data_IF_210902617902
#
_entry.id   IF_210902617902
#
_cell.length_a   1.000
_cell.length_b   1.000
_cell.length_c   1.000
_cell.angle_alpha   90.00
_cell.angle_beta   90.00
_cell.angle_gamma   90.00
#
_symmetry.space_group_name_H-M   'P 1'
#
loop_
_entity.id
_entity.type
_entity.pdbx_description
1 polymer ?
#
# COMPACT_ATOMS: atom_id res chain seq x y z
N UNK A 1 -1.04 -4.29 -2.13
CA UNK A 1 -1.97 -3.20 -2.86
C UNK A 1 -1.34 -1.91 -3.74
N UNK A 2 -1.86 -1.10 -4.31
CA UNK A 2 -0.96 0.09 -4.73
C UNK A 2 -0.95 1.46 -3.66
N UNK A 3 -2.27 0.95 -2.93
CA UNK A 3 -2.34 2.16 -1.72
C UNK A 3 -1.67 1.80 -0.86
N UNK A 4 -1.40 0.38 0.22
CA UNK A 4 0.04 0.01 0.87
C UNK A 4 0.99 0.68 0.59
N UNK A 5 1.53 0.31 -0.86
CA UNK A 5 2.74 1.00 -1.37
C UNK A 5 2.99 2.40 -1.12
N UNK A 6 2.25 2.97 -1.08
CA UNK A 6 2.15 4.51 -0.94
C UNK A 6 2.66 4.75 0.14
N UNK A 7 3.04 4.26 1.27
CA UNK A 7 3.33 4.43 2.65
C UNK A 7 4.73 3.86 3.11
N UNK A 8 4.75 2.30 2.51
CA UNK A 8 5.59 1.19 2.79
C UNK A 8 5.91 0.62 1.74
N UNK A 9 6.97 -0.09 1.33
CA UNK A 9 7.51 -1.09 0.45
C UNK A 9 8.82 -1.24 0.44
N UNK A 10 9.35 -2.50 -0.08
CA UNK A 10 10.80 -2.56 0.02
C UNK A 10 11.37 -1.59 -1.25
N UNK A 11 12.36 -1.42 -1.45
CA UNK A 11 13.62 -0.96 -2.24
C UNK A 11 13.14 -2.07 -3.47
N UNK A 12 12.91 -0.95 -4.57
CA UNK A 12 12.88 -1.15 -5.88
C UNK A 12 12.03 -2.20 -6.18
N UNK A 13 10.59 -2.44 -5.36
CA UNK A 13 9.43 -3.30 -5.23
C UNK A 13 8.78 -2.96 -6.52
N UNK A 14 8.70 -4.09 -7.42
CA UNK A 14 7.03 -4.02 -8.21
C UNK A 14 5.79 -3.25 -7.97
N UNK A 15 5.36 -2.07 -7.58
CA UNK A 15 4.02 -2.00 -7.22
C UNK A 15 3.14 -1.84 -8.61
N UNK A 16 2.38 -3.21 -8.31
CA UNK A 16 0.88 -3.16 -9.41
C UNK A 16 0.12 -2.14 -9.01
N UNK A 17 -0.48 -1.83 -9.71
CA UNK A 17 -1.48 -0.86 -10.06
C UNK A 17 -3.14 -1.13 -9.46
N UNK A 18 -3.25 -2.07 -8.93
CA UNK A 18 -4.47 -2.98 -7.73
C UNK A 18 -4.78 -2.54 -6.72
N UNK A 19 -6.57 -2.93 -6.58
CA UNK A 19 -7.21 -2.22 -5.43
C UNK A 19 -6.97 -4.04 -4.66
N UNK A 20 -7.33 -4.64 -5.78
CA UNK A 20 -7.69 -6.00 -4.56
C UNK A 20 -6.50 -6.96 -5.37
N UNK A 21 -6.94 -8.47 -4.55
CA UNK A 21 -6.10 -10.01 -5.25
C UNK A 21 -6.95 -10.31 -6.47
N UNK A 22 -8.06 -9.97 -6.60
CA UNK A 22 -8.71 -10.81 -7.58
C UNK A 22 -8.04 -9.54 -9.04
N UNK A 23 -8.13 -8.52 -8.91
CA UNK A 23 -7.56 -7.38 -9.73
C UNK A 23 -5.94 -8.00 -10.26
N UNK A 24 -5.33 -8.23 -9.28
CA UNK A 24 -3.99 -8.72 -9.65
C UNK A 24 -3.93 -10.51 -10.15
N UNK A 25 -5.03 -11.43 -9.77
CA UNK A 25 -5.20 -11.84 -11.20
C UNK A 25 -5.93 -11.82 -12.24
N UNK A 26 -6.29 -11.12 -12.85
CA UNK A 26 -6.71 -10.64 -13.79
C UNK A 26 -5.44 -10.10 -14.97
N UNK A 27 -4.39 -9.46 -14.03
CA UNK A 27 -3.63 -8.54 -14.49
C UNK A 27 -2.34 -9.72 -14.95
N UNK A 28 -2.38 -10.88 -13.96
CA UNK A 28 -1.71 -11.61 -14.71
C UNK A 28 -1.96 -12.73 -15.36
N UNK A 29 -2.98 -12.83 -15.71
CA UNK A 29 -4.05 -13.39 -16.62
C UNK A 29 -3.67 -12.83 -18.38
N UNK A 30 -3.74 -11.43 -17.93
CA UNK A 30 -3.49 -10.54 -18.96
C UNK A 30 -2.41 -10.65 -20.02
N UNK A 31 -1.53 -11.51 -19.38
CA UNK A 31 0.22 -11.58 -19.86
C UNK A 31 0.63 -10.37 -19.62
N UNK A 32 0.65 -9.25 -18.72
CA UNK A 32 1.51 -7.86 -18.66
C UNK A 32 2.52 -8.44 -18.05
N UNK A 33 2.65 -9.92 -17.02
CA UNK A 33 4.14 -10.01 -16.38
C UNK A 33 4.76 -11.31 -16.64
N UNK A 34 4.21 -11.64 -17.92
CA UNK A 34 4.33 -12.70 -18.51
C UNK A 34 6.28 -12.86 -19.19
N UNK A 35 7.00 -11.42 -19.04
CA UNK A 35 8.33 -11.23 -19.72
C UNK A 35 8.95 -11.81 -18.17
N UNK A 36 8.39 -11.88 -16.89
CA UNK A 36 9.05 -12.65 -15.53
C UNK A 36 9.20 -13.90 -15.52
N UNK A 37 8.43 -14.89 -16.26
CA UNK A 37 8.00 -16.34 -16.03
C UNK A 37 9.38 -16.79 -15.80
N UNK A 38 10.12 -16.36 -16.38
CA UNK A 38 11.51 -17.35 -16.51
C UNK A 38 12.89 -16.55 -15.21
N UNK A 39 12.42 -15.35 -14.36
CA UNK A 39 12.91 -14.85 -13.40
C UNK A 39 12.34 -15.21 -11.98
N UNK A 40 13.38 -15.15 -11.01
CA UNK A 40 13.04 -15.07 -9.42
C UNK A 40 12.29 -14.59 -9.30
N UNK A 41 10.85 -14.20 -8.87
CA UNK A 41 10.49 -13.38 -7.84
C UNK A 41 10.26 -13.66 -6.70
N UNK A 42 9.59 -12.88 -5.60
CA UNK A 42 9.62 -12.64 -4.36
C UNK A 42 8.64 -11.99 -4.16
N UNK A 43 7.81 -12.50 -3.71
CA UNK A 43 6.21 -11.93 -3.32
C UNK A 43 6.52 -11.13 -1.73
N UNK A 44 5.52 -10.68 -1.47
CA UNK A 44 5.51 -10.21 -0.22
C UNK A 44 4.07 -9.20 0.29
N UNK A 45 3.22 -9.24 1.43
CA UNK A 45 2.29 -8.84 1.72
C UNK A 45 2.37 -8.46 3.39
N UNK A 46 1.64 -7.85 4.19
CA UNK A 46 1.95 -7.18 5.75
C UNK A 46 1.50 -8.72 6.40
N UNK A 47 1.29 -9.31 6.52
CA UNK A 47 1.67 -10.86 7.51
C UNK A 47 1.61 -12.01 6.33
N UNK A 48 2.05 -12.63 5.18
CA UNK A 48 1.97 -13.72 4.08
C UNK A 48 1.17 -14.23 3.69
N UNK A 49 -0.27 -14.44 4.26
CA UNK A 49 -1.33 -15.02 3.63
C UNK A 49 -1.89 -14.93 2.54
N UNK A 50 -1.53 -13.78 2.02
CA UNK A 50 -2.09 -13.19 0.68
C UNK A 50 -0.55 -13.95 -0.24
N UNK A 51 0.46 -13.86 0.08
CA UNK A 51 1.60 -14.05 -0.91
C UNK A 51 1.22 -15.79 -1.12
N UNK A 52 0.75 -16.57 0.08
CA UNK A 52 0.78 -17.91 0.15
C UNK A 52 -0.24 -18.51 -1.04
N UNK A 53 -1.56 -17.63 -1.19
CA UNK A 53 -2.36 -17.89 -2.14
C UNK A 53 -1.98 -17.40 -3.70
N UNK A 54 -1.05 -16.51 -3.40
CA UNK A 54 0.24 -15.81 -4.90
C UNK A 54 0.98 -16.15 -5.25
N UNK A 55 1.78 -17.25 -4.52
CA UNK A 55 2.70 -17.85 -5.05
C UNK A 55 2.40 -19.17 -5.89
N UNK A 56 1.04 -19.64 -5.38
CA UNK A 56 0.65 -20.82 -5.87
C UNK A 56 -0.06 -20.04 -7.38
N UNK A 57 -0.73 -19.43 -7.10
CA UNK A 57 -1.52 -18.80 -8.79
C UNK A 57 -0.75 -18.23 -9.75
N UNK A 58 0.68 -17.87 -9.34
CA UNK A 58 1.59 -17.47 -10.31
C UNK A 58 2.40 -18.72 -10.71
N UNK A 59 2.92 -19.67 -9.87
CA UNK A 59 3.44 -20.91 -9.84
C UNK A 59 2.09 -21.81 -11.36
N UNK A 60 0.98 -21.53 -10.79
CA UNK A 60 0.37 -22.51 -11.75
C UNK A 60 -0.38 -21.89 -13.28
N UNK A 61 0.52 -20.46 -13.29
CA UNK A 61 0.22 -19.49 -14.46
C UNK A 61 2.06 -19.90 -14.98
N UNK A 62 2.88 -20.80 -14.86
CA UNK A 62 3.50 -21.03 -16.00
C UNK A 62 5.46 -19.56 -14.86
N UNK A 63 5.37 -19.04 -13.91
CA UNK A 63 6.18 -18.74 -13.48
C UNK A 63 6.89 -19.64 -12.54
N UNK A 64 8.55 -19.99 -12.86
CA UNK A 64 9.42 -20.85 -12.70
C UNK A 64 9.73 -20.77 -10.95
N UNK A 65 10.20 -19.73 -10.47
CA UNK A 65 11.16 -19.19 -9.11
C UNK A 65 10.46 -18.59 -8.67
N UNK A 66 9.20 -18.69 -7.80
CA UNK A 66 8.23 -18.00 -7.25
C UNK A 66 8.41 -18.39 -5.67
N UNK A 67 9.43 -17.25 -4.86
CA UNK A 67 9.06 -17.03 -3.68
C UNK A 67 8.63 -16.43 -2.71
N UNK A 68 8.51 -16.32 -1.44
CA UNK A 68 7.47 -15.50 -0.42
C UNK A 68 8.56 -15.23 0.74
N UNK A 69 8.30 -13.72 1.41
CA UNK A 69 8.93 -13.91 2.85
C UNK A 69 8.22 -14.68 3.66
N UNK A 70 8.93 -15.29 4.48
CA UNK A 70 8.09 -15.96 5.78
C UNK A 70 7.32 -14.94 6.64
N UNK A 71 6.30 -15.33 6.82
CA UNK A 71 5.45 -14.27 7.87
C UNK A 71 5.32 -12.90 7.30
N UNK A 72 5.53 -12.53 6.57
CA UNK A 72 6.03 -11.39 5.47
C UNK A 72 6.27 -9.97 5.80
N UNK A 73 5.74 -8.99 5.82
CA UNK A 73 6.63 -7.82 6.24
C UNK A 73 6.67 -7.39 7.67
N UNK A 74 5.80 -7.88 8.40
CA UNK A 74 5.75 -7.93 9.65
C UNK A 74 7.02 -8.70 10.62
N UNK A 75 6.60 -9.96 10.21
CA UNK A 75 8.53 -10.86 10.47
C UNK A 75 9.32 -9.85 10.22
N UNK A 76 9.40 -9.69 9.06
CA UNK A 76 10.76 -9.01 8.22
C UNK A 76 11.55 -7.81 9.10
N UNK A 77 10.16 -6.85 9.72
CA UNK A 77 10.58 -5.31 10.41
C UNK A 77 11.04 -6.08 11.69
N UNK A 78 10.48 -6.99 12.25
CA UNK A 78 10.75 -7.59 13.86
C UNK A 78 12.26 -7.81 13.76
N UNK A 79 12.40 -8.83 12.53
CA UNK A 79 14.51 -8.87 12.33
C UNK A 79 15.39 -7.95 11.85
N UNK A 80 14.82 -6.82 10.67
CA UNK A 80 15.68 -5.92 10.17
C UNK A 80 15.53 -4.53 10.48
N UNK A 81 13.92 -4.35 10.68
CA UNK A 81 13.43 -2.94 10.77
C UNK A 81 13.31 -2.49 9.57
N UNK A 82 13.99 -1.20 9.32
CA UNK A 82 13.98 -0.48 8.53
C UNK A 82 15.51 0.37 7.67
N UNK A 83 16.05 -0.52 8.64
CA UNK A 83 17.46 -0.12 8.10
C UNK A 83 18.26 -1.06 7.05
N UNK A 84 17.72 -2.22 6.28
CA UNK A 84 17.91 -2.76 5.33
C UNK A 84 16.84 -2.39 3.77
N UNK A 85 16.41 -3.65 3.53
CA UNK A 85 15.71 -3.04 2.36
C UNK A 85 13.88 -2.50 2.42
N UNK A 86 13.68 -2.62 3.69
CA UNK A 86 12.40 -2.14 3.61
C UNK A 86 12.63 -0.77 3.71
N UNK A 87 11.12 0.14 3.17
CA UNK A 87 11.32 2.22 3.05
C UNK A 87 10.07 2.28 4.07
N UNK A 88 10.04 2.58 4.89
CA UNK A 88 8.62 3.57 5.14
C UNK A 88 8.02 2.84 5.98
N UNK A 89 6.70 3.15 6.44
CA UNK A 89 5.62 2.91 7.34
C UNK A 89 5.18 1.47 6.69
N UNK A 90 5.13 0.66 7.81
CA UNK A 90 3.78 -0.72 7.65
C UNK A 90 2.47 -0.39 7.50
N UNK A 91 1.79 -0.22 6.31
CA UNK A 91 0.39 -0.87 6.40
C UNK A 91 0.14 -1.69 7.23
N UNK A 92 -1.37 -1.35 8.24
CA UNK A 92 -1.70 -2.23 8.94
C UNK A 92 -3.38 -2.34 9.13
N UNK A 93 -4.50 -2.94 8.65
CA UNK A 93 -5.64 -3.23 8.87
C UNK A 93 -6.53 -3.26 9.97
N UNK A 94 -5.71 -1.99 10.99
CA UNK A 94 -6.53 -2.11 12.16
C UNK A 94 -6.39 -0.30 12.69
N UNK A 95 -6.77 0.35 13.85
CA UNK A 95 -7.47 1.72 13.70
C UNK A 95 -5.95 2.48 13.36
N UNK A 96 -4.89 1.85 13.96
CA UNK A 96 -3.70 2.53 14.05
C UNK A 96 -3.04 2.80 11.92
N UNK A 97 -3.61 2.80 11.23
CA UNK A 97 -3.74 2.14 9.91
C UNK A 97 -2.08 2.36 9.55
N UNK A 98 -0.97 2.73 9.92
CA UNK A 98 0.20 2.38 10.33
C UNK A 98 1.05 1.79 11.04
N UNK A 99 1.82 1.03 11.21
CA UNK A 99 3.14 0.73 12.05
C UNK A 99 4.62 1.14 11.75
N UNK A 100 4.95 2.33 12.07
CA UNK A 100 6.74 2.40 11.76
C UNK A 100 7.69 1.57 12.70
N UNK A 101 8.92 0.92 12.17
CA UNK A 101 9.23 -0.28 12.99
C UNK A 101 10.77 1.20 13.19
N UNK A 102 10.80 2.33 13.16
CA UNK A 102 12.02 2.96 14.14
C UNK A 102 11.19 4.47 14.21
N UNK A 103 11.86 5.30 14.67
CA UNK A 103 11.86 6.91 14.93
C UNK A 103 12.49 7.41 13.75
N UNK A 104 13.17 7.12 12.81
CA UNK A 104 13.44 7.68 11.52
C UNK A 104 13.00 6.69 10.16
N UNK A 105 12.06 6.24 10.83
CA UNK A 105 11.35 5.56 8.78
C UNK A 105 10.53 6.93 8.22
N UNK A 106 11.20 6.43 6.41
CA UNK A 106 11.42 7.35 5.31
C UNK A 106 10.01 7.32 5.43
N UNK A 107 9.26 9.15 4.46
CA UNK A 107 7.88 9.09 4.62
C UNK A 107 7.85 9.07 3.19
N UNK A 108 7.56 8.00 2.63
CA UNK A 108 7.15 7.92 1.22
C UNK A 108 6.02 8.80 0.54
N UNK A 109 4.91 8.58 1.05
CA UNK A 109 3.37 9.14 0.80
C UNK A 109 3.90 10.51 0.37
N UNK A 110 2.60 11.14 -0.12
CA UNK A 110 2.12 12.57 -0.15
C UNK A 110 0.84 12.70 0.24
N UNK A 111 0.69 13.75 1.08
CA UNK A 111 -0.39 14.38 1.63
C UNK A 111 -1.44 14.78 -0.16
N UNK A 112 -2.64 14.31 -0.12
CA UNK A 112 -3.59 14.42 -1.15
C UNK A 112 -4.51 15.58 -1.24
N UNK A 113 -3.91 16.63 -0.33
CA UNK A 113 -4.26 17.76 -0.34
C UNK A 113 -3.00 19.14 -0.84
N UNK A 114 -1.82 18.53 -0.35
CA UNK A 114 -1.05 19.74 -0.09
C UNK A 114 0.26 19.51 -1.39
N UNK A 115 0.22 17.69 -1.16
CA UNK A 115 1.73 17.11 -2.13
C UNK A 115 2.94 16.95 -1.20
N UNK A 116 2.83 17.50 0.22
CA UNK A 116 3.37 17.41 1.49
C UNK A 116 3.76 15.96 1.59
N UNK A 117 5.00 15.80 2.27
CA UNK A 117 5.40 13.94 2.68
C UNK A 117 3.98 13.67 3.97
N UNK A 118 3.65 13.00 3.68
CA UNK A 118 2.83 11.96 4.00
C UNK A 118 2.57 10.34 4.91
N UNK A 119 2.64 9.86 5.36
CA UNK A 119 2.04 8.91 5.90
C UNK A 119 0.77 8.12 6.43
N UNK A 120 0.47 9.06 6.84
CA UNK A 120 -0.80 9.19 7.52
C UNK A 120 -2.18 8.85 6.62
N UNK A 121 -3.10 7.99 7.19
CA UNK A 121 -4.02 7.30 5.98
C UNK A 121 -5.41 8.18 7.18
N UNK A 122 -6.31 8.25 6.59
CA UNK A 122 -7.59 8.93 7.15
C UNK A 122 -8.93 8.47 6.67
N UNK A 123 -9.83 8.06 6.77
CA UNK A 123 -11.16 8.04 6.41
C UNK A 123 -12.25 9.38 6.33
N UNK A 124 -12.81 9.33 4.83
CA UNK A 124 -13.16 10.44 5.05
C UNK A 124 -14.07 10.71 5.73
N UNK A 125 -14.55 11.67 6.23
CA UNK A 125 -15.43 12.20 7.05
C UNK A 125 -17.10 12.10 6.29
N UNK A 126 -17.24 12.03 5.08
CA UNK A 126 -18.54 11.73 4.49
C UNK A 126 -19.05 9.78 5.21
N UNK A 127 -19.78 10.02 5.79
CA UNK A 127 -20.25 8.68 6.06
C UNK A 127 -20.62 7.09 4.65
N UNK A 128 -21.12 8.22 3.86
CA UNK A 128 -20.97 7.62 2.83
C UNK A 128 -19.98 7.01 1.53
N UNK A 129 -18.82 7.96 2.22
CA UNK A 129 -17.87 7.64 1.27
C UNK A 129 -16.78 6.56 1.99
N UNK A 130 -16.24 5.63 1.28
CA UNK A 130 -15.04 4.63 1.69
C UNK A 130 -13.62 4.66 1.13
N UNK A 131 -13.61 5.88 1.32
CA UNK A 131 -12.24 6.43 0.72
C UNK A 131 -11.34 6.67 1.47
N UNK A 132 -10.13 6.16 1.87
CA UNK A 132 -9.11 6.18 2.37
C UNK A 132 -7.21 7.12 1.69
N UNK A 133 -7.45 7.69 2.60
CA UNK A 133 -6.35 8.85 1.44
C UNK A 133 -5.90 9.49 2.60
N UNK A 134 -4.66 10.20 2.03
CA UNK A 134 -3.49 10.45 3.27
C UNK A 134 -3.42 12.29 3.01
N UNK A 135 -3.24 12.40 4.85
CA UNK A 135 -3.39 13.82 4.84
C UNK A 135 -2.11 14.38 5.84
N UNK A 136 -1.19 15.21 5.62
CA UNK A 136 -0.32 15.23 6.25
C UNK A 136 -0.69 16.22 7.64
N UNK A 137 0.20 15.84 8.41
CA UNK A 137 -0.09 16.55 10.13
C UNK A 137 -0.83 18.35 9.66
N UNK A 138 0.04 19.36 8.80
CA UNK A 138 -0.71 20.57 9.28
C UNK A 138 -1.82 20.67 8.28
N UNK A 139 -2.26 19.63 7.64
CA UNK A 139 -3.44 19.71 6.33
C UNK A 139 -4.58 19.13 7.92
N UNK A 140 -4.38 17.90 8.48
CA UNK A 140 -5.29 17.91 9.21
C UNK A 140 -5.57 18.63 10.87
N UNK A 141 -4.15 19.26 11.07
CA UNK A 141 -4.44 20.06 11.85
C UNK A 141 -5.51 21.61 11.64
N UNK A 142 -5.77 21.54 10.15
CA UNK A 142 -6.45 22.59 10.03
C UNK A 142 -7.90 22.86 9.10
N UNK A 143 -8.08 21.10 9.42
CA UNK A 143 -9.60 21.02 8.81
C UNK A 143 -10.32 20.35 9.88
N UNK A 144 -11.80 20.99 10.32
CA UNK A 144 -12.13 20.32 10.90
C UNK A 144 -13.37 18.66 10.82
N UNK A 145 -13.19 19.36 9.54
CA UNK A 145 -13.89 17.84 8.71
C UNK A 145 -12.89 17.16 7.76
N UNK A 146 -12.28 16.25 7.74
CA UNK A 146 -11.11 15.22 6.66
C UNK A 146 -11.94 14.76 5.38
N UNK A 147 -12.51 15.59 4.84
CA UNK A 147 -12.91 15.14 3.37
C UNK A 147 -12.45 14.34 2.27
N UNK A 148 -11.95 13.17 1.52
CA UNK A 148 -11.39 12.75 0.81
C UNK A 148 -11.52 13.73 -0.65
N UNK A 149 -10.62 14.22 -1.46
CA UNK A 149 -10.35 15.18 -2.52
C UNK A 149 -11.49 15.26 -3.36
N UNK A 150 -12.52 14.12 -3.66
CA UNK A 150 -13.54 13.90 -4.47
C UNK A 150 -14.82 14.03 -3.72
N UNK A 151 -14.84 14.02 -2.37
CA UNK A 151 -15.90 14.85 -1.62
C UNK A 151 -15.57 15.98 -1.50
N UNK A 152 -14.49 16.86 -1.25
CA UNK A 152 -14.17 18.08 -0.97
C UNK A 152 -14.78 18.91 -2.46
N UNK A 153 -14.21 18.75 -3.48
CA UNK A 153 -14.76 19.13 -4.89
C UNK A 153 -16.61 19.23 -5.32
N UNK A 154 -17.20 18.08 -4.57
CA UNK A 154 -18.61 17.79 -4.66
C UNK A 154 -18.97 18.87 -3.53
N UNK A 155 -18.24 18.95 -2.00
CA UNK A 155 -19.06 19.83 -1.57
C UNK A 155 -19.44 21.48 -2.04
N UNK A 156 -17.82 21.66 -2.47
CA UNK A 156 -17.17 22.99 -3.22
C UNK A 156 -18.70 23.32 -4.38
N UNK A 157 -18.59 22.16 -4.87
CA UNK A 157 -19.94 22.46 -6.23
C UNK A 157 -21.19 22.63 -6.13
N UNK A 158 -21.86 22.18 -4.50
CA UNK A 158 -22.90 22.05 -4.19
C UNK A 158 -23.24 23.95 -3.18
N UNK A 159 -22.36 24.67 -2.80
CA UNK A 159 -22.28 25.80 -2.68
C UNK A 159 -22.19 26.79 -3.27
N UNK A 160 -22.08 26.90 -4.15
CA UNK A 160 -22.42 27.85 -5.69
C UNK A 160 -23.43 28.04 -6.40
#
# INVERSE_FOLDING_TARGET
>A
SAYEARIGRFKNAVVTDVATTPDFVGELESGKYDHLKEKPIVTYCTGGIRCEVLSLLMKNRGFKEVYQIDGGIVRYGEEFGDDSLWEGSLYVFDKRLKVDFSDHAKVLGKCDYCSSSANQFYDCANLECRCLFLVCQDCAEKTSKILCPNCLAKADASAN
#
